data_IF_142892196737
#
_entry.id   IF_142892196737
#
_cell.length_a   1.000
_cell.length_b   1.000
_cell.length_c   1.000
_cell.angle_alpha   90.00
_cell.angle_beta   90.00
_cell.angle_gamma   90.00
#
_symmetry.space_group_name_H-M   'P 1'
#
loop_
_entity.id
_entity.type
_entity.pdbx_description
1 polymer ?
#
# COMPACT_ATOMS: atom_id res chain seq x y z
N UNK A 1 1.11 -10.01 -3.78
CA UNK A 1 0.26 -8.25 -3.52
C UNK A 1 0.16 -8.34 -1.92
N UNK A 2 0.54 -6.98 -1.43
CA UNK A 2 0.11 -6.81 -0.25
C UNK A 2 -1.00 -7.01 0.83
N UNK A 3 -1.22 -7.58 1.61
CA UNK A 3 -2.82 -7.06 1.86
C UNK A 3 -2.21 -5.92 2.99
N UNK A 4 -3.83 -5.40 3.55
CA UNK A 4 -4.18 -4.26 4.16
C UNK A 4 -4.08 -4.86 5.17
N UNK A 5 -3.22 -3.83 6.50
CA UNK A 5 -3.28 -4.68 7.94
C UNK A 5 -4.76 -4.54 8.51
N UNK A 6 -4.84 -3.23 7.96
CA UNK A 6 -6.71 -2.33 8.37
C UNK A 6 -7.78 -3.33 8.31
N UNK A 7 -7.80 -4.12 7.18
CA UNK A 7 -9.23 -4.60 6.28
C UNK A 7 -9.02 -5.61 5.89
N UNK A 8 -7.63 -6.30 5.60
CA UNK A 8 -6.95 -7.68 4.85
C UNK A 8 -7.47 -7.77 3.13
N UNK A 9 -7.95 -6.53 2.47
CA UNK A 9 -7.90 -6.28 1.26
C UNK A 9 -6.28 -6.59 0.22
N UNK A 10 -6.46 -6.55 -0.62
CA UNK A 10 -5.24 -6.62 -1.23
C UNK A 10 -4.85 -4.85 -1.78
N UNK A 11 -3.49 -4.88 -1.57
CA UNK A 11 -2.79 -3.11 -1.71
C UNK A 11 -2.27 -3.13 -3.34
N UNK A 12 -2.51 -2.10 -3.81
CA UNK A 12 -1.92 -1.39 -5.11
C UNK A 12 -0.13 -1.15 -4.63
N UNK A 13 0.37 -1.54 -5.68
CA UNK A 13 1.71 -0.88 -5.45
C UNK A 13 2.10 0.20 -6.60
N UNK A 14 1.95 1.24 -6.16
CA UNK A 14 2.60 2.46 -6.84
C UNK A 14 4.13 2.72 -6.69
N UNK A 15 4.81 2.50 -7.70
CA UNK A 15 6.53 2.94 -7.44
C UNK A 15 6.68 3.99 -8.04
N UNK A 16 5.85 5.18 -8.30
CA UNK A 16 6.03 6.48 -8.78
C UNK A 16 4.93 7.36 -8.19
N UNK A 17 5.58 8.80 -7.69
CA UNK A 17 6.93 9.33 -7.60
C UNK A 17 7.65 8.34 -6.42
N UNK A 18 7.33 7.89 -5.48
CA UNK A 18 7.36 7.71 -4.32
C UNK A 18 6.89 6.13 -4.30
N UNK A 19 7.68 4.94 -4.03
CA UNK A 19 7.25 3.20 -4.12
C UNK A 19 6.15 3.31 -2.73
N UNK A 20 5.12 3.17 -2.60
CA UNK A 20 4.18 2.94 -1.66
C UNK A 20 3.03 1.69 -2.07
N UNK A 21 2.58 1.19 -1.37
CA UNK A 21 1.10 0.57 -1.27
C UNK A 21 0.27 1.10 -0.70
N UNK A 22 -0.95 1.33 -1.58
CA UNK A 22 -2.39 1.93 -1.47
C UNK A 22 -3.36 0.94 -1.33
N UNK A 23 -4.37 1.05 -0.09
CA UNK A 23 -5.60 -0.04 -0.25
C UNK A 23 -6.51 0.88 -1.09
N UNK A 24 -7.63 0.57 -1.44
CA UNK A 24 -8.72 0.61 -2.18
C UNK A 24 -9.68 1.09 -1.41
N UNK A 25 -9.87 -0.03 -0.63
CA UNK A 25 -10.85 -0.33 0.36
C UNK A 25 -11.26 0.36 1.50
N UNK A 26 -9.73 0.67 2.10
CA UNK A 26 -10.20 1.58 3.50
C UNK A 26 -8.91 3.28 3.08
N UNK A 27 -8.22 3.30 2.41
CA UNK A 27 -7.42 4.70 2.26
C UNK A 27 -6.13 4.31 2.44
N UNK A 28 -5.96 3.15 3.35
CA UNK A 28 -4.72 2.94 3.78
C UNK A 28 -3.45 2.90 3.39
N UNK A 29 -2.48 4.05 2.93
CA UNK A 29 -1.35 4.10 2.31
C UNK A 29 0.22 3.46 3.10
N UNK A 30 0.68 2.80 2.72
CA UNK A 30 2.02 2.38 3.31
C UNK A 30 3.32 2.54 2.65
N UNK A 31 3.70 3.34 2.73
CA UNK A 31 4.89 4.06 2.32
C UNK A 31 6.40 2.98 2.33
N UNK A 32 7.15 2.27 1.19
CA UNK A 32 7.96 1.44 1.35
C UNK A 32 9.53 2.32 1.41
N UNK A 33 9.81 2.83 2.92
CA UNK A 33 10.78 3.69 3.25
C UNK A 33 11.85 2.50 3.13
N UNK A 34 12.97 2.68 2.15
CA UNK A 34 14.14 2.09 1.83
C UNK A 34 15.14 2.59 3.16
N UNK A 35 14.76 1.41 4.14
CA UNK A 35 16.01 1.38 5.20
C UNK A 35 17.73 1.64 4.42
#
# INVERSE_FOLDING_TARGET
>A
GKKCPRCGKFMAHHLTPVSRWACGGCGYTDYERKR
#
